data_IF_253936387564
#
_entry.id   IF_253936387564
#
_cell.length_a   1.000
_cell.length_b   1.000
_cell.length_c   1.000
_cell.angle_alpha   90.00
_cell.angle_beta   90.00
_cell.angle_gamma   90.00
#
_symmetry.space_group_name_H-M   'P 1'
#
loop_
_entity.id
_entity.type
_entity.pdbx_description
1 polymer ?
#
# COMPACT_ATOMS: atom_id res chain seq x y z
N UNK A 1 -24.70 10.63 2.27
CA UNK A 1 -23.66 10.29 3.41
C UNK A 1 -22.63 11.42 3.66
N UNK A 2 -22.59 12.09 5.06
CA UNK A 2 -21.78 13.12 5.54
C UNK A 2 -20.93 12.30 6.55
N UNK A 3 -19.69 13.35 7.03
CA UNK A 3 -18.44 13.08 8.00
C UNK A 3 -19.15 12.25 8.81
N UNK A 4 -20.57 12.98 9.57
CA UNK A 4 -21.00 12.24 10.81
C UNK A 4 -21.81 10.98 11.02
N UNK A 5 -22.20 11.08 9.83
CA UNK A 5 -23.13 9.38 9.50
C UNK A 5 -21.39 8.45 9.47
N UNK A 6 -20.77 8.59 9.10
CA UNK A 6 -19.41 7.73 8.74
C UNK A 6 -18.88 7.64 10.66
N UNK A 7 -19.10 8.38 10.99
CA UNK A 7 -18.76 8.48 12.91
C UNK A 7 -18.98 8.08 13.88
N UNK A 8 -20.96 7.76 13.16
CA UNK A 8 -21.57 7.29 13.79
C UNK A 8 -21.64 6.22 13.93
N UNK A 9 -21.18 5.67 12.12
CA UNK A 9 -20.88 4.30 11.91
C UNK A 9 -20.09 3.83 12.89
N UNK A 10 -18.83 4.19 12.75
CA UNK A 10 -17.54 4.19 13.30
C UNK A 10 -17.85 3.82 14.89
N UNK A 11 -18.69 4.85 15.53
CA UNK A 11 -18.71 4.81 17.06
C UNK A 11 -19.16 3.53 17.40
N UNK A 12 -20.65 3.17 16.55
CA UNK A 12 -21.60 1.91 16.72
C UNK A 12 -20.53 1.07 16.78
N UNK A 13 -19.66 0.99 15.77
CA UNK A 13 -18.77 -0.68 15.44
C UNK A 13 -17.96 -0.66 16.72
N UNK A 14 -17.29 0.37 17.28
CA UNK A 14 -16.44 0.26 18.16
C UNK A 14 -17.36 -0.39 19.84
N UNK A 15 -18.75 0.08 19.84
CA UNK A 15 -19.49 -0.43 20.71
C UNK A 15 -19.62 -1.32 20.51
N UNK A 16 -19.48 -2.14 19.25
CA UNK A 16 -19.98 -3.48 19.85
C UNK A 16 -19.29 -4.35 19.60
N UNK A 17 -18.28 -4.18 18.86
CA UNK A 17 -17.13 -5.02 19.21
C UNK A 17 -16.17 -5.01 20.56
N UNK A 18 -16.31 -4.01 21.61
CA UNK A 18 -15.17 -3.84 22.58
C UNK A 18 -13.81 -2.54 21.73
N UNK A 19 -14.12 -1.85 21.14
CA UNK A 19 -12.95 -1.35 20.60
C UNK A 19 -12.10 -1.51 19.37
N UNK A 20 -12.65 -2.43 18.46
CA UNK A 20 -12.26 -2.50 16.90
C UNK A 20 -11.72 -1.46 16.07
N UNK A 21 -10.77 -1.16 15.85
CA UNK A 21 -10.08 0.00 14.86
C UNK A 21 -10.88 0.00 13.67
N UNK A 22 -11.47 0.49 13.57
CA UNK A 22 -12.11 1.67 12.17
C UNK A 22 -11.36 2.15 11.03
N UNK A 23 -11.30 1.74 9.95
CA UNK A 23 -10.60 2.63 9.24
C UNK A 23 -10.83 2.79 7.19
N UNK A 24 -10.46 3.66 6.77
CA UNK A 24 -11.28 3.61 5.64
C UNK A 24 -10.35 3.22 4.50
N UNK A 25 -10.57 2.51 3.62
CA UNK A 25 -9.61 2.44 1.82
C UNK A 25 -10.16 3.49 0.87
N UNK A 26 -8.97 4.35 0.95
CA UNK A 26 -8.96 5.17 -0.04
C UNK A 26 -8.61 5.29 -1.74
N UNK A 27 -8.93 5.49 -2.62
CA UNK A 27 -8.50 5.53 -3.85
C UNK A 27 -7.46 6.63 -3.64
N UNK A 28 -6.97 6.90 -4.08
CA UNK A 28 -5.32 8.33 -4.34
C UNK A 28 -5.58 9.34 -5.22
N UNK A 29 -7.01 9.69 -5.24
CA UNK A 29 -7.49 10.78 -6.11
C UNK A 29 -7.41 12.22 -5.37
N UNK A 30 -8.16 12.85 -4.64
CA UNK A 30 -7.95 13.71 -3.60
C UNK A 30 -7.43 13.74 -2.56
N UNK A 31 -6.12 13.50 -2.78
CA UNK A 31 -5.76 12.58 -1.65
C UNK A 31 -5.92 13.19 0.25
N UNK A 32 -5.38 14.47 0.06
CA UNK A 32 -5.40 15.37 1.20
C UNK A 32 -7.11 15.67 1.75
N UNK A 33 -7.90 15.93 0.71
CA UNK A 33 -9.21 16.16 0.64
C UNK A 33 -10.30 14.90 1.51
N UNK A 34 -9.39 13.58 1.02
CA UNK A 34 -9.76 12.27 1.27
C UNK A 34 -9.73 12.18 2.61
N UNK A 35 -8.20 12.50 2.96
CA UNK A 35 -7.77 11.92 4.12
C UNK A 35 -8.07 12.82 5.43
N UNK A 36 -8.36 14.13 4.93
CA UNK A 36 -9.26 14.69 5.84
C UNK A 36 -10.45 14.30 6.51
N UNK A 37 -11.67 14.15 5.47
CA UNK A 37 -12.62 13.55 5.85
C UNK A 37 -12.53 12.04 6.63
N UNK A 38 -12.05 11.27 6.39
CA UNK A 38 -11.36 10.55 7.23
C UNK A 38 -10.92 10.68 8.31
N UNK A 39 -9.90 11.53 8.79
CA UNK A 39 -9.79 12.15 10.03
C UNK A 39 -11.01 12.69 10.88
N UNK A 40 -11.73 13.14 10.27
CA UNK A 40 -13.26 13.91 10.70
C UNK A 40 -14.16 12.82 11.01
N UNK A 41 -13.97 11.75 10.42
CA UNK A 41 -15.14 10.46 11.15
C UNK A 41 -14.27 9.52 11.91
N UNK A 42 -12.99 10.22 12.54
CA UNK A 42 -12.17 8.89 13.39
C UNK A 42 -11.86 8.28 13.09
N UNK A 43 -11.03 8.13 12.11
CA UNK A 43 -10.47 6.70 11.69
C UNK A 43 -9.37 6.29 12.64
N UNK A 44 -8.88 5.01 12.51
CA UNK A 44 -7.98 4.87 13.11
C UNK A 44 -6.97 4.19 11.97
N UNK A 45 -7.14 3.84 11.18
CA UNK A 45 -6.40 3.66 9.70
C UNK A 45 -6.77 3.98 8.35
N UNK A 46 -5.67 4.32 7.75
CA UNK A 46 -6.39 4.46 6.49
C UNK A 46 -5.19 3.53 5.26
N UNK A 47 -6.32 2.92 4.41
CA UNK A 47 -5.61 2.16 3.17
C UNK A 47 -5.43 3.12 2.00
N UNK A 48 -4.27 3.54 1.72
CA UNK A 48 -3.97 4.38 0.41
C UNK A 48 -3.92 3.85 -0.67
N UNK A 49 -4.50 3.86 -2.03
CA UNK A 49 -4.67 2.81 -3.18
C UNK A 49 -4.24 3.86 -4.42
N UNK A 50 -2.79 3.46 -4.47
CA UNK A 50 -2.28 4.71 -5.56
C UNK A 50 -2.59 3.43 -6.81
N UNK A 51 -2.17 4.54 -7.67
CA UNK A 51 -2.05 3.62 -9.22
C UNK A 51 -1.74 2.47 -9.59
N UNK A 52 -1.91 1.61 -9.61
CA UNK A 52 -1.30 0.10 -10.18
C UNK A 52 -2.29 -0.67 -9.13
N UNK A 53 -3.13 -0.38 -8.30
CA UNK A 53 -3.99 -0.74 -7.38
C UNK A 53 -5.01 -1.58 -8.29
N UNK A 54 -6.04 -2.12 -7.57
CA UNK A 54 -7.04 -2.64 -7.96
C UNK A 54 -7.06 -3.78 -8.20
N UNK A 55 -8.44 -4.74 -8.24
CA UNK A 55 -8.56 -6.16 -7.98
C UNK A 55 -8.26 -6.28 -9.69
N UNK A 56 -7.54 -7.61 -9.76
CA UNK A 56 -7.57 -8.38 -11.23
C UNK A 56 -9.09 -8.55 -11.80
N UNK A 57 -10.11 -7.98 -11.09
CA UNK A 57 -11.41 -7.91 -12.28
C UNK A 57 -11.63 -6.53 -12.44
N UNK A 58 -11.14 -5.65 -12.23
CA UNK A 58 -11.25 -4.09 -12.41
C UNK A 58 -10.77 -3.66 -13.93
N UNK A 59 -11.92 -3.38 -14.31
CA UNK A 59 -11.50 -2.48 -15.69
C UNK A 59 -10.62 -2.31 -15.72
N UNK A 60 -9.68 -2.23 -16.95
CA UNK A 60 -8.49 -1.78 -17.60
C UNK A 60 -8.28 -0.54 -17.57
N UNK A 61 -9.08 0.65 -18.32
CA UNK A 61 -9.37 1.98 -18.45
C UNK A 61 -9.11 1.96 -16.43
N UNK A 62 -9.79 1.79 -15.52
CA UNK A 62 -9.63 2.55 -13.90
C UNK A 62 -8.31 2.23 -13.36
N UNK A 63 -7.93 0.61 -13.74
CA UNK A 63 -6.55 0.49 -13.01
C UNK A 63 -5.65 1.31 -13.68
N UNK A 64 -5.30 1.80 -15.15
CA UNK A 64 -4.46 2.33 -15.55
C UNK A 64 -4.67 3.83 -15.45
N UNK A 65 -5.57 4.54 -15.13
CA UNK A 65 -5.75 5.57 -15.39
C UNK A 65 -6.65 6.32 -14.34
N UNK A 66 -6.98 5.23 -13.26
CA UNK A 66 -7.75 6.42 -11.70
C UNK A 66 -5.95 6.36 -10.77
N UNK A 67 -6.40 7.27 -10.00
CA UNK A 67 -5.35 7.55 -8.66
C UNK A 67 -3.74 8.13 -9.30
N UNK A 68 -3.59 8.67 -8.67
CA UNK A 68 -1.93 8.72 -8.60
C UNK A 68 -0.93 8.13 -8.13
N UNK A 69 -0.54 8.10 -9.10
CA UNK A 69 0.76 7.04 -8.68
C UNK A 69 1.15 7.08 -7.15
N UNK A 70 1.66 5.15 -6.91
CA UNK A 70 1.97 5.23 -5.43
C UNK A 70 3.01 5.92 -4.50
N UNK A 71 3.54 6.30 -4.84
CA UNK A 71 5.43 7.14 -4.56
C UNK A 71 4.39 8.30 -4.10
N UNK A 72 4.46 9.10 -5.27
CA UNK A 72 3.34 11.14 -4.81
C UNK A 72 2.48 10.61 -4.16
N UNK A 73 1.51 9.41 -4.44
CA UNK A 73 0.74 9.44 -3.60
C UNK A 73 0.77 9.52 -2.16
N UNK A 74 2.15 8.42 -1.82
CA UNK A 74 2.79 8.37 -0.19
C UNK A 74 2.76 9.08 0.05
N UNK A 75 4.19 10.22 -0.63
CA UNK A 75 4.60 11.12 0.04
C UNK A 75 3.59 12.01 0.55
N UNK A 76 2.79 12.41 -0.43
CA UNK A 76 1.26 13.54 -0.28
C UNK A 76 0.76 13.25 1.18
N UNK A 77 0.31 12.41 0.92
CA UNK A 77 -0.94 11.13 2.28
C UNK A 77 0.16 11.45 3.12
N UNK A 78 1.72 10.98 3.51
CA UNK A 78 2.52 11.07 4.87
C UNK A 78 2.06 12.65 5.23
N UNK A 79 3.31 13.76 4.69
CA UNK A 79 3.04 15.22 4.72
C UNK A 79 1.69 15.70 5.12
N UNK A 80 0.61 15.12 4.61
CA UNK A 80 -0.72 15.77 5.02
C UNK A 80 -0.63 15.54 6.78
N UNK A 81 -0.89 13.92 6.84
CA UNK A 81 -0.46 13.63 7.91
C UNK A 81 0.00 14.21 8.87
N UNK A 82 1.38 14.31 8.84
CA UNK A 82 1.97 15.20 9.58
C UNK A 82 2.17 16.62 9.96
N UNK A 83 1.17 17.38 9.21
CA UNK A 83 0.92 18.77 8.94
C UNK A 83 -0.63 18.55 9.84
N UNK A 84 -1.41 17.79 9.84
CA UNK A 84 -2.15 17.42 11.06
C UNK A 84 -2.43 16.92 11.95
N UNK A 85 -0.87 17.27 12.22
CA UNK A 85 -0.54 16.32 13.94
C UNK A 85 -1.16 14.71 14.28
N UNK A 86 -1.56 14.47 12.91
CA UNK A 86 -2.17 12.86 13.05
C UNK A 86 -0.98 11.43 12.65
N UNK A 87 0.13 11.66 12.26
CA UNK A 87 1.48 10.84 12.68
C UNK A 87 1.61 10.17 13.42
N UNK A 88 1.60 9.09 13.81
CA UNK A 88 1.78 7.88 15.15
C UNK A 88 0.55 7.85 16.03
N UNK A 89 -0.79 8.43 15.42
CA UNK A 89 -2.04 8.46 15.48
C UNK A 89 -2.81 7.66 15.21
N UNK A 90 -2.73 8.02 13.68
CA UNK A 90 -3.53 7.43 12.33
C UNK A 90 -2.48 6.06 11.30
N UNK A 91 -2.75 5.08 11.34
CA UNK A 91 -2.10 4.29 10.62
C UNK A 91 -2.15 4.15 9.43
N UNK A 92 -1.05 5.02 8.70
CA UNK A 92 -0.67 4.91 6.76
C UNK A 92 -0.69 3.82 6.62
N UNK A 93 -1.47 2.51 5.80
CA UNK A 93 -1.21 1.68 5.03
C UNK A 93 -1.37 2.21 3.75
N UNK A 94 -0.05 1.36 2.69
CA UNK A 94 0.02 1.82 1.03
C UNK A 94 -0.36 0.56 0.46
N UNK A 95 -1.06 0.59 -0.38
CA UNK A 95 -0.69 -0.13 -1.50
C UNK A 95 -1.13 0.26 -3.04
N UNK A 96 -0.75 -0.83 -3.90
CA UNK A 96 -0.77 -0.13 -5.56
C UNK A 96 0.39 -0.56 -6.17
N UNK A 97 0.60 -1.18 -6.98
CA UNK A 97 1.29 -1.76 -7.79
C UNK A 97 2.77 -2.09 -6.81
N UNK A 98 3.06 -2.73 -5.53
CA UNK A 98 4.61 -3.22 -5.19
C UNK A 98 4.33 -4.51 -4.93
N UNK A 99 5.56 -4.71 -5.31
CA UNK A 99 5.56 -6.24 -5.85
C UNK A 99 7.07 -6.82 -5.36
N UNK A 100 7.92 -6.10 -5.07
CA UNK A 100 9.53 -6.99 -4.83
C UNK A 100 9.97 -5.84 -3.53
N UNK A 101 10.85 -6.92 -2.61
CA UNK A 101 11.04 -6.06 -1.46
C UNK A 101 11.37 -4.95 -1.40
N UNK A 102 11.99 -4.38 -2.54
CA UNK A 102 12.79 -3.07 -2.46
C UNK A 102 11.70 -1.92 -2.39
N UNK A 103 10.19 -2.39 -3.57
CA UNK A 103 9.06 -1.16 -3.46
C UNK A 103 8.72 -1.32 -1.63
N UNK A 104 9.04 -2.42 -0.77
CA UNK A 104 8.21 -2.59 0.05
C UNK A 104 9.67 -1.66 1.24
N UNK A 105 10.67 -1.78 1.13
CA UNK A 105 11.73 -0.51 1.54
C UNK A 105 11.49 0.46 1.65
N UNK A 106 11.38 0.99 0.12
CA UNK A 106 11.29 2.27 -0.91
C UNK A 106 9.88 3.27 -0.01
N UNK A 107 8.68 2.44 0.52
CA UNK A 107 7.32 2.40 0.73
C UNK A 107 7.35 2.97 2.11
N UNK A 108 8.01 2.04 3.05
CA UNK A 108 8.36 2.49 4.67
C UNK A 108 9.58 3.96 5.02
N UNK A 109 10.61 3.62 3.99
CA UNK A 109 11.32 5.04 4.02
C UNK A 109 10.32 6.27 3.44
N UNK A 110 9.41 6.09 2.59
CA UNK A 110 8.72 7.49 2.60
C UNK A 110 7.28 7.37 3.30
N UNK A 111 7.46 6.93 4.52
CA UNK A 111 6.37 7.00 5.46
C UNK A 111 5.58 6.02 5.51
N UNK A 112 5.57 4.98 5.15
CA UNK A 112 3.99 4.24 5.27
C UNK A 112 4.47 3.15 6.49
N UNK A 113 3.34 3.42 7.35
CA UNK A 113 2.95 2.53 8.58
C UNK A 113 3.02 0.99 8.33
N UNK A 114 2.37 0.56 7.17
CA UNK A 114 2.02 -0.67 6.64
C UNK A 114 2.09 -0.56 4.81
N UNK A 115 2.42 -1.93 4.73
CA UNK A 115 2.27 -2.44 3.13
C UNK A 115 0.86 -3.91 2.50
N UNK A 116 -0.04 -3.27 1.93
CA UNK A 116 -0.81 -4.10 1.30
C UNK A 116 -0.52 -4.80 0.28
N UNK A 117 -0.32 -5.78 0.04
CA UNK A 117 0.32 -6.80 -1.12
C UNK A 117 -1.14 -7.65 -1.91
N UNK A 118 -1.28 -7.54 -2.98
CA UNK A 118 -2.12 -8.52 -3.85
C UNK A 118 -1.44 -8.88 -4.77
N UNK A 119 -1.10 -8.72 -5.66
CA UNK A 119 -0.89 -8.99 -7.45
C UNK A 119 0.65 -10.05 -6.90
N UNK A 120 1.11 -9.84 -5.99
CA UNK A 120 2.67 -10.24 -5.79
C UNK A 120 2.26 -11.57 -4.76
N UNK A 121 1.86 -11.62 -4.06
CA UNK A 121 1.58 -12.60 -3.24
C UNK A 121 0.36 -13.59 -3.72
N UNK A 122 -0.56 -12.98 -4.81
CA UNK A 122 -0.84 -13.89 -5.91
C UNK A 122 -0.19 -14.76 -6.86
N UNK A 123 0.79 -14.10 -7.19
CA UNK A 123 1.95 -14.67 -7.99
C UNK A 123 2.72 -15.59 -7.50
N UNK A 124 2.95 -15.23 -6.18
CA UNK A 124 3.67 -16.42 -5.43
C UNK A 124 2.98 -17.88 -5.05
N UNK A 125 1.75 -17.54 -5.02
CA UNK A 125 0.64 -19.39 -4.81
C UNK A 125 0.25 -19.55 -5.97
N UNK A 126 1.08 -19.05 -7.51
CA UNK A 126 0.84 -19.56 -8.62
C UNK A 126 -0.24 -19.04 -9.59
N UNK A 127 -1.01 -17.60 -9.31
CA UNK A 127 -1.47 -16.97 -10.15
C UNK A 127 -0.14 -16.63 -11.78
N UNK A 128 -1.19 -16.98 -12.53
CA UNK A 128 -0.07 -17.04 -14.11
C UNK A 128 -0.44 -15.31 -14.47
N UNK A 129 -1.58 -14.71 -13.93
CA UNK A 129 -1.54 -13.07 -14.52
C UNK A 129 -2.41 -13.16 -15.54
N UNK A 130 -3.49 -14.13 -15.76
CA UNK A 130 -4.15 -14.19 -17.53
C UNK A 130 -5.25 -13.41 -17.22
N UNK A 131 -5.58 -12.34 -16.31
CA UNK A 131 -6.27 -10.93 -16.30
C UNK A 131 -7.74 -11.63 -16.59
N UNK A 132 -8.28 -12.57 -16.30
CA UNK A 132 -9.61 -12.71 -16.59
C UNK A 132 -10.45 -12.97 -15.31
N UNK A 133 -10.30 -12.48 -14.42
CA UNK A 133 -10.59 -12.89 -13.08
C UNK A 133 -11.89 -12.35 -12.72
N UNK A 134 -12.47 -11.32 -13.78
CA UNK A 134 -13.62 -11.10 -13.96
C UNK A 134 -14.30 -12.44 -14.72
N UNK A 135 -14.40 -12.88 -15.64
CA UNK A 135 -14.91 -14.09 -16.03
C UNK A 135 -15.45 -15.69 -14.98
N UNK A 136 -15.08 -15.51 -13.98
CA UNK A 136 -15.35 -17.06 -13.14
C UNK A 136 -14.35 -18.51 -13.99
N UNK A 137 -13.48 -17.56 -14.89
CA UNK A 137 -12.78 -18.75 -16.20
C UNK A 137 -11.18 -18.98 -15.56
N UNK A 138 -10.58 -18.47 -14.13
CA UNK A 138 -9.39 -18.50 -13.40
C UNK A 138 -8.25 -20.09 -13.66
N UNK A 139 -7.72 -19.93 -14.74
CA UNK A 139 -6.77 -21.49 -14.99
C UNK A 139 -6.11 -21.56 -14.13
N UNK A 140 -5.69 -21.27 -13.18
CA UNK A 140 -5.10 -21.50 -11.73
C UNK A 140 -6.32 -22.12 -10.53
N UNK A 141 -7.65 -21.81 -10.88
CA UNK A 141 -8.11 -22.08 -9.83
C UNK A 141 -8.17 -21.30 -8.63
N UNK A 142 -7.38 -19.76 -8.91
CA UNK A 142 -7.81 -19.04 -7.85
C UNK A 142 -8.78 -18.47 -7.17
N UNK A 143 -9.13 -17.27 -9.19
CA UNK A 143 -10.26 -16.43 -8.69
C UNK A 143 -11.44 -16.92 -9.62
N UNK A 144 -11.85 -17.73 -9.04
CA UNK A 144 -13.15 -19.08 -9.25
C UNK A 144 -13.75 -19.34 -8.20
N UNK A 145 -15.62 -19.72 -8.99
CA UNK A 145 -16.20 -20.29 -8.14
C UNK A 145 -16.86 -21.84 -8.86
N UNK A 146 -15.86 -21.86 -9.75
CA UNK A 146 -15.93 -23.24 -10.47
C UNK A 146 -15.15 -24.10 -9.87
N UNK A 147 -16.41 -25.21 -9.40
CA UNK A 147 -15.43 -26.48 -8.62
C UNK A 147 -14.51 -27.04 -9.40
N UNK A 148 -14.21 -27.80 -10.59
CA UNK A 148 -13.39 -28.10 -11.48
C UNK A 148 -12.06 -27.09 -11.84
N UNK A 149 -11.87 -26.21 -11.46
CA UNK A 149 -11.01 -25.38 -11.65
C UNK A 149 -10.46 -24.79 -10.09
N UNK A 150 -11.21 -24.67 -9.25
CA UNK A 150 -10.82 -24.43 -7.62
C UNK A 150 -9.99 -26.21 -7.64
N UNK A 151 -10.52 -27.12 -8.25
CA UNK A 151 -9.26 -28.12 -7.61
C UNK A 151 -7.60 -28.10 -8.43
N UNK A 152 -7.90 -27.19 -9.06
CA UNK A 152 -6.44 -27.31 -9.42
C UNK A 152 -5.21 -26.38 -8.45
N UNK A 153 -6.06 -25.42 -7.71
CA UNK A 153 -5.21 -25.13 -6.36
C UNK A 153 -5.22 -25.60 -5.37
N UNK A 154 -3.69 -26.45 -5.71
CA UNK A 154 -3.22 -27.28 -4.13
C UNK A 154 -2.48 -26.08 -2.98
N UNK A 155 -3.59 -26.39 -2.19
CA UNK A 155 -3.47 -25.43 -0.77
C UNK A 155 -2.32 -25.83 -0.20
N UNK A 156 -1.87 -26.62 0.32
CA UNK A 156 -0.61 -26.86 0.51
C UNK A 156 0.64 -26.47 0.09
N UNK A 157 0.53 -26.68 -0.83
CA UNK A 157 2.18 -26.10 -1.71
C UNK A 157 1.71 -24.65 -2.16
N UNK A 158 0.57 -24.26 -2.26
CA UNK A 158 0.32 -22.63 -2.17
C UNK A 158 0.72 -21.84 -1.08
N UNK A 159 0.66 -22.53 -0.03
CA UNK A 159 0.67 -21.80 1.15
C UNK A 159 1.91 -21.76 1.55
N UNK A 160 3.15 -22.70 1.06
CA UNK A 160 4.41 -23.07 1.36
C UNK A 160 4.96 -22.00 0.37
N UNK A 161 4.67 -21.76 -0.75
CA UNK A 161 5.40 -20.92 -1.67
C UNK A 161 4.70 -19.39 -1.01
N UNK A 162 3.77 -19.11 -0.58
CA UNK A 162 3.61 -17.61 0.18
C UNK A 162 4.47 -17.21 1.11
N UNK A 163 4.46 -18.53 2.04
CA UNK A 163 5.39 -18.31 3.15
C UNK A 163 6.56 -18.23 2.80
N UNK A 164 7.25 -19.19 1.68
CA UNK A 164 8.59 -18.74 1.60
C UNK A 164 8.87 -17.16 1.19
N UNK A 165 8.08 -16.84 0.06
CA UNK A 165 7.94 -15.44 -0.61
C UNK A 165 8.01 -14.46 0.53
N UNK A 166 7.12 -14.35 1.25
CA UNK A 166 7.38 -13.41 2.68
C UNK A 166 8.32 -13.57 3.24
N UNK A 167 9.09 -14.79 3.97
CA UNK A 167 10.24 -14.89 4.48
C UNK A 167 11.75 -14.23 3.73
N UNK A 168 11.68 -14.86 2.43
CA UNK A 168 12.55 -14.25 1.98
C UNK A 168 12.38 -12.99 1.90
N UNK A 169 11.21 -12.11 1.63
CA UNK A 169 11.66 -10.93 1.50
C UNK A 169 11.63 -10.10 2.39
N UNK A 170 11.33 -10.41 3.69
CA UNK A 170 11.43 -10.17 5.28
C UNK A 170 12.87 -9.78 5.40
N UNK A 171 13.49 -11.25 5.20
CA UNK A 171 15.05 -11.04 5.13
C UNK A 171 15.86 -9.76 4.47
N UNK A 172 15.40 -9.70 3.14
CA UNK A 172 16.11 -8.90 2.64
C UNK A 172 15.54 -7.55 2.80
N UNK A 173 14.92 -7.31 3.47
CA UNK A 173 14.08 -6.07 3.92
C UNK A 173 15.09 -6.13 5.33
N UNK A 174 15.21 -6.87 5.83
CA UNK A 174 16.19 -6.52 7.25
C UNK A 174 18.01 -6.30 6.40
N UNK A 175 18.10 -7.48 5.37
CA UNK A 175 19.47 -6.62 5.19
C UNK A 175 19.54 -5.09 4.62
N UNK A 176 18.72 -5.04 4.04
CA UNK A 176 18.54 -3.47 3.93
C UNK A 176 18.69 -2.44 5.00
N UNK A 177 17.82 -2.76 5.88
CA UNK A 177 17.91 -1.91 6.96
C UNK A 177 19.21 -1.56 7.92
N UNK A 178 19.94 -3.06 7.78
CA UNK A 178 21.02 -3.13 8.26
C UNK A 178 22.30 -2.55 7.94
N UNK A 179 22.24 -2.06 6.42
CA UNK A 179 23.34 -1.70 5.33
C UNK A 179 22.76 0.33 5.80
N UNK A 180 21.61 0.51 5.68
CA UNK A 180 21.00 1.84 6.26
C UNK A 180 21.57 2.08 7.61
N UNK A 181 21.81 1.32 8.49
CA UNK A 181 22.21 1.23 9.92
C UNK A 181 21.30 1.15 11.19
N UNK A 182 20.13 0.39 10.14
CA UNK A 182 18.95 0.19 11.45
C UNK A 182 18.70 -1.05 12.14
N UNK A 183 18.36 -1.28 13.13
CA UNK A 183 18.20 -2.89 13.50
C UNK A 183 16.78 -3.21 13.56
N UNK A 184 15.86 -2.36 13.57
CA UNK A 184 14.38 -2.32 13.04
C UNK A 184 13.72 -1.96 11.64
N UNK A 185 12.58 -2.36 11.05
CA UNK A 185 12.13 -2.19 9.37
C UNK A 185 11.39 -1.01 9.47
N UNK A 186 10.78 -0.51 10.91
CA UNK A 186 10.20 0.97 11.05
C UNK A 186 10.84 1.72 11.48
N UNK A 187 12.50 1.73 11.02
CA UNK A 187 13.24 3.19 11.54
C UNK A 187 13.32 3.32 10.35
N UNK A 188 13.44 2.67 8.95
CA UNK A 188 13.45 2.94 7.50
C UNK A 188 13.26 4.46 7.13
N UNK A 189 13.34 5.69 6.35
CA UNK A 189 13.44 6.92 6.89
C UNK A 189 13.40 7.84 5.83
N UNK A 190 13.22 8.91 5.12
CA UNK A 190 13.65 9.69 4.19
C UNK A 190 14.98 9.67 4.06
N UNK A 191 15.79 10.05 4.82
CA UNK A 191 17.20 10.32 4.96
C UNK A 191 17.97 8.79 4.44
N UNK A 192 17.40 7.70 3.78
CA UNK A 192 17.87 6.31 3.41
C UNK A 192 17.55 6.00 1.99
N UNK A 193 16.78 7.36 1.58
CA UNK A 193 16.42 7.87 -0.16
C UNK A 193 17.16 8.88 -0.85
N UNK A 194 17.67 8.53 -1.46
CA UNK A 194 17.96 9.35 -2.58
C UNK A 194 17.63 8.87 -4.12
N UNK A 195 17.89 9.93 -5.18
CA UNK A 195 17.43 10.10 -6.50
C UNK A 195 17.62 10.73 -7.70
N UNK A 196 18.33 10.08 -8.91
CA UNK A 196 18.65 10.69 -9.81
C UNK A 196 17.94 11.60 -10.14
N UNK A 197 16.84 11.30 -10.44
CA UNK A 197 15.19 11.37 -11.31
C UNK A 197 14.79 12.61 -10.54
N UNK A 198 14.99 14.01 -11.01
CA UNK A 198 14.59 15.51 -11.23
C UNK A 198 12.91 15.40 -10.52
N UNK A 199 12.66 15.20 -11.24
CA UNK A 199 10.84 14.91 -11.57
C UNK A 199 10.56 14.12 -9.69
N UNK A 200 11.38 12.45 -10.17
CA UNK A 200 10.80 12.04 -8.85
C UNK A 200 10.86 12.56 -7.66
N UNK A 201 12.55 13.47 -7.73
CA UNK A 201 12.68 14.33 -6.17
C UNK A 201 11.44 15.95 -5.77
N UNK A 202 10.77 16.06 -7.24
CA UNK A 202 10.16 17.02 -6.78
C UNK A 202 8.81 15.96 -6.43
N UNK A 203 8.12 15.12 -6.90
CA UNK A 203 6.97 14.91 -6.80
C UNK A 203 6.59 13.63 -5.26
N UNK A 204 7.99 13.51 -4.91
CA UNK A 204 7.96 12.67 -3.51
C UNK A 204 9.13 13.45 -2.31
N UNK A 205 9.25 14.21 -2.87
CA UNK A 205 10.18 15.26 -1.65
C UNK A 205 11.56 14.57 -0.91
N UNK A 206 12.40 13.64 -2.05
CA UNK A 206 13.16 12.45 -1.56
C UNK A 206 14.07 13.30 -2.60
N UNK A 207 15.83 13.46 -1.64
CA UNK A 207 16.52 14.14 -1.96
C UNK A 207 17.27 13.42 -3.40
N UNK A 208 17.59 14.85 -4.20
CA UNK A 208 18.00 14.76 -5.36
C UNK A 208 19.36 14.57 -5.46
N UNK A 209 19.62 13.72 -5.99
CA UNK A 209 21.53 13.29 -6.20
C UNK A 209 22.65 13.78 -6.76
N UNK A 210 21.60 15.00 -8.01
CA UNK A 210 22.87 15.92 -8.76
C UNK A 210 22.97 17.07 -8.32
N UNK A 211 23.53 18.19 -8.81
CA UNK A 211 24.02 18.83 -8.65
C UNK A 211 22.74 20.36 -8.84
N UNK A 212 22.02 20.26 -8.09
CA UNK A 212 20.59 21.29 -7.83
C UNK A 212 20.46 21.94 -6.83
N UNK A 213 21.31 22.97 -6.21
CA UNK A 213 20.84 23.47 -5.06
C UNK A 213 19.26 24.29 -4.86
N UNK A 214 18.60 24.44 -5.35
CA UNK A 214 17.31 24.59 -5.88
C UNK A 214 16.29 23.41 -5.07
N UNK A 215 17.17 22.09 -5.35
CA UNK A 215 15.65 20.64 -5.14
C UNK A 215 16.40 20.22 -3.73
N UNK A 216 17.33 20.52 -3.74
CA UNK A 216 18.04 20.02 -1.78
C UNK A 216 17.67 21.23 -0.77
N UNK A 217 17.58 22.19 -0.88
CA UNK A 217 16.62 23.51 0.17
C UNK A 217 15.81 23.40 0.61
N UNK A 218 15.07 22.22 0.54
CA UNK A 218 13.52 22.52 1.06
C UNK A 218 13.88 21.22 1.71
#
# INVERSE_FOLDING_TARGET
STVADFKRFADRVREISGGIPVGFKLSANHIEKDIQFALDASTDYIILDGRGGGTGAAPEIFRNHISVPTIPALARARRYLDNQGASGRVTLIITGGLRVPIDFVKAMALGADGIALSNSAMQAIGCVAARICNTNNCPAGIATQKEELRKKLDIEKSALQLNNFFTASVELMQVMARACGHDALNQFNYDDLATWNREMALLSGVLYSGFDDSINDQ
#
